data_IF_862382255621
#
_entry.id   IF_862382255621
#
_cell.length_a   1.000
_cell.length_b   1.000
_cell.length_c   1.000
_cell.angle_alpha   90.00
_cell.angle_beta   90.00
_cell.angle_gamma   90.00
#
_symmetry.space_group_name_H-M   'P 1'
#
loop_
_entity.id
_entity.type
_entity.pdbx_description
1 polymer ?
#
# COMPACT_ATOMS: atom_id res chain seq x y z
N UNK A 1 43.82 -20.88 5.44
CA UNK A 1 42.83 -22.44 6.19
C UNK A 1 41.64 -22.00 5.24
N UNK A 2 40.66 -23.02 4.97
CA UNK A 2 39.25 -23.06 4.54
C UNK A 2 38.40 -23.21 5.16
N UNK A 3 37.60 -22.58 5.35
CA UNK A 3 36.63 -22.61 6.59
C UNK A 3 35.09 -22.91 5.69
N UNK A 4 34.53 -24.10 6.37
CA UNK A 4 33.12 -24.67 5.49
C UNK A 4 32.40 -24.03 6.92
N UNK A 5 31.34 -23.65 5.76
CA UNK A 5 30.27 -23.00 7.02
C UNK A 5 28.69 -23.75 6.39
N UNK A 6 28.29 -24.31 7.30
CA UNK A 6 26.81 -24.77 7.32
C UNK A 6 25.55 -23.82 7.70
N UNK A 7 25.01 -23.60 6.66
CA UNK A 7 23.28 -23.12 7.08
C UNK A 7 22.13 -23.90 7.13
N UNK A 8 21.82 -23.75 7.77
CA UNK A 8 20.14 -24.50 7.86
C UNK A 8 19.13 -23.74 7.53
N UNK A 9 17.67 -23.43 6.63
CA UNK A 9 16.93 -23.04 6.93
C UNK A 9 15.54 -23.43 7.20
N UNK A 10 15.14 -22.66 7.72
CA UNK A 10 13.41 -23.55 8.60
C UNK A 10 12.55 -22.74 7.37
N UNK A 11 11.26 -23.50 6.90
CA UNK A 11 10.24 -22.77 6.38
C UNK A 11 9.57 -22.08 7.36
N UNK A 12 8.87 -20.41 7.11
CA UNK A 12 8.09 -19.82 7.95
C UNK A 12 7.10 -18.91 7.13
N UNK A 13 6.37 -18.32 7.59
CA UNK A 13 5.30 -17.29 6.97
C UNK A 13 5.79 -15.50 7.81
N UNK A 14 5.95 -15.10 6.98
CA UNK A 14 6.55 -13.91 6.93
C UNK A 14 4.91 -13.07 8.63
N UNK A 15 5.59 -12.48 9.04
CA UNK A 15 4.63 -11.51 9.53
C UNK A 15 3.63 -10.59 8.73
N UNK A 16 3.91 -10.21 7.66
CA UNK A 16 3.31 -9.18 6.92
C UNK A 16 2.46 -10.23 6.13
N UNK A 17 2.81 -11.46 5.52
CA UNK A 17 2.10 -12.83 4.68
C UNK A 17 0.98 -12.96 5.65
N UNK A 18 1.28 -13.61 6.77
CA UNK A 18 0.11 -13.18 7.95
C UNK A 18 -1.28 -12.86 8.19
N UNK A 19 -0.75 -11.17 7.90
CA UNK A 19 -1.61 -10.34 8.44
C UNK A 19 -2.39 -10.10 7.02
N UNK A 20 -1.70 -10.06 5.65
CA UNK A 20 -2.39 -9.96 4.74
C UNK A 20 -3.74 -11.27 4.04
N UNK A 21 -3.03 -12.27 4.73
CA UNK A 21 -4.01 -13.63 4.53
C UNK A 21 -5.52 -13.47 5.38
N UNK A 22 -4.74 -12.69 6.74
CA UNK A 22 -5.84 -12.73 7.88
C UNK A 22 -6.90 -11.31 7.79
N UNK A 23 -7.00 -11.00 6.50
CA UNK A 23 -7.67 -9.48 6.06
C UNK A 23 -7.28 -8.50 6.80
N UNK A 24 -6.23 -8.55 7.16
CA UNK A 24 -5.96 -7.12 8.05
C UNK A 24 -5.95 -5.82 7.62
N UNK A 25 -6.30 -4.86 8.16
CA UNK A 25 -5.92 -3.43 7.62
C UNK A 25 -6.18 -2.68 8.72
N UNK A 26 -5.67 -1.41 8.65
CA UNK A 26 -5.61 -0.66 9.64
C UNK A 26 -6.66 0.71 9.01
N UNK A 27 -6.54 1.11 7.83
CA UNK A 27 -7.14 2.62 7.43
C UNK A 27 -7.94 2.08 5.61
N UNK A 28 -8.56 2.53 5.30
CA UNK A 28 -8.97 2.85 3.69
C UNK A 28 -9.08 3.74 3.42
N UNK A 29 -8.51 4.43 2.44
CA UNK A 29 -8.16 5.38 1.22
C UNK A 29 -9.31 5.21 0.12
N UNK A 30 -10.23 6.53 -0.16
CA UNK A 30 -10.95 6.91 -1.40
C UNK A 30 -11.22 7.25 -1.94
N UNK A 31 -9.98 7.42 -3.07
CA UNK A 31 -10.52 8.00 -4.19
C UNK A 31 -11.85 8.35 -4.82
N UNK A 32 -12.06 9.66 -4.85
CA UNK A 32 -13.44 10.26 -5.13
C UNK A 32 -13.11 11.23 -6.12
N UNK A 33 -13.75 11.48 -7.21
CA UNK A 33 -14.10 12.58 -8.48
C UNK A 33 -15.48 12.88 -8.12
N UNK A 34 -15.24 14.57 -8.06
CA UNK A 34 -16.35 15.20 -7.69
C UNK A 34 -17.61 15.10 -8.89
N UNK A 35 -16.84 15.29 -10.45
CA UNK A 35 -17.98 15.71 -11.17
C UNK A 35 -17.84 14.49 -12.25
N UNK A 36 -17.10 13.24 -12.37
CA UNK A 36 -16.87 12.40 -13.30
C UNK A 36 -16.48 11.25 -12.65
N UNK A 37 -16.56 9.72 -13.68
CA UNK A 37 -15.88 8.79 -12.85
C UNK A 37 -14.26 8.45 -13.52
N UNK A 38 -12.91 8.89 -12.68
CA UNK A 38 -11.97 8.29 -12.53
C UNK A 38 -11.79 7.27 -13.77
N UNK A 39 -10.75 8.28 -14.95
CA UNK A 39 -10.45 7.00 -16.12
C UNK A 39 -9.45 6.24 -15.52
N UNK A 40 -9.36 4.68 -15.73
CA UNK A 40 -8.02 3.86 -15.25
C UNK A 40 -6.85 4.26 -15.15
N UNK A 41 -6.21 5.23 -16.45
CA UNK A 41 -5.27 5.82 -16.76
C UNK A 41 -5.04 6.77 -15.77
N UNK A 42 -5.81 7.62 -15.18
CA UNK A 42 -6.11 8.79 -14.00
C UNK A 42 -5.75 7.68 -12.71
N UNK A 43 -6.24 6.77 -12.29
CA UNK A 43 -6.62 5.77 -11.39
C UNK A 43 -5.39 5.01 -11.55
N UNK A 44 -4.64 4.41 -12.37
CA UNK A 44 -2.71 4.39 -12.12
C UNK A 44 -1.67 5.09 -12.10
N UNK A 45 -2.07 6.62 -12.72
CA UNK A 45 -1.48 7.34 -11.89
C UNK A 45 -0.84 7.75 -10.52
N UNK A 46 -2.19 7.90 -9.84
CA UNK A 46 -3.02 8.55 -8.40
C UNK A 46 -2.61 6.85 -7.83
N UNK A 47 -2.24 5.70 -8.38
CA UNK A 47 -1.60 4.73 -7.77
C UNK A 47 -0.49 4.83 -7.54
N UNK A 48 0.33 4.83 -8.64
CA UNK A 48 1.59 5.11 -8.63
C UNK A 48 2.56 5.93 -7.89
N UNK A 49 1.91 7.29 -7.59
CA UNK A 49 1.26 8.14 -6.42
C UNK A 49 1.92 6.84 -5.11
N UNK A 50 1.27 6.15 -4.54
CA UNK A 50 1.37 5.01 -3.10
C UNK A 50 2.96 4.50 -3.35
N UNK A 51 3.58 4.43 -4.69
CA UNK A 51 4.73 3.67 -4.30
C UNK A 51 5.60 4.31 -4.64
N UNK A 52 5.57 5.64 -4.87
CA UNK A 52 6.55 6.66 -4.58
C UNK A 52 6.77 7.14 -3.44
N UNK A 53 5.30 6.97 -2.40
CA UNK A 53 5.61 7.56 -0.76
C UNK A 53 6.17 6.14 -0.45
N UNK A 54 5.85 4.56 -1.12
CA UNK A 54 6.56 3.88 -0.07
C UNK A 54 7.95 3.79 -0.10
N UNK A 55 8.45 4.11 -1.43
CA UNK A 55 10.09 4.10 -1.68
C UNK A 55 11.05 5.47 -0.49
N UNK A 56 9.88 6.54 -0.48
CA UNK A 56 10.66 7.20 0.37
C UNK A 56 10.25 7.03 2.17
N UNK A 57 9.28 6.19 2.54
CA UNK A 57 9.26 5.73 3.82
C UNK A 57 9.91 4.66 4.37
N UNK A 58 10.63 4.66 5.46
CA UNK A 58 11.45 3.01 6.27
C UNK A 58 10.60 2.06 6.14
N UNK A 59 11.31 0.95 5.76
CA UNK A 59 10.67 -0.25 5.67
C UNK A 59 10.35 -0.63 7.44
N UNK A 60 9.04 -0.73 6.88
CA UNK A 60 7.93 -1.08 8.18
C UNK A 60 7.42 -2.55 7.67
N UNK A 61 7.41 -3.21 7.94
CA UNK A 61 6.84 -4.70 7.47
C UNK A 61 5.10 -4.59 7.38
N UNK A 62 4.37 -3.06 8.43
CA UNK A 62 3.25 -2.78 7.86
C UNK A 62 2.24 -2.13 6.84
N UNK A 63 4.08 -1.66 6.32
CA UNK A 63 3.39 -1.00 5.00
C UNK A 63 3.02 -1.68 3.59
N UNK A 64 1.56 -1.99 3.39
CA UNK A 64 1.55 -3.06 2.90
C UNK A 64 -0.22 -2.69 2.62
N UNK A 65 -0.65 -3.59 1.13
CA UNK A 65 -2.16 -2.74 0.86
C UNK A 65 -2.55 -4.18 0.83
N UNK A 66 -3.73 -4.53 1.31
CA UNK A 66 -4.68 -5.46 1.85
C UNK A 66 -5.39 -5.65 0.49
N UNK A 67 -6.10 -5.03 0.26
CA UNK A 67 -6.89 -5.03 -1.44
C UNK A 67 -6.99 -3.81 -1.65
N UNK A 68 -7.19 -3.73 -2.98
CA UNK A 68 -7.35 -2.07 -3.84
C UNK A 68 -8.19 -2.92 -5.11
N UNK A 69 -9.63 -1.70 -5.32
CA UNK A 69 -10.22 -1.70 -6.81
C UNK A 69 -11.15 -0.76 -6.72
N UNK A 70 -11.79 -0.57 -7.99
CA UNK A 70 -12.68 0.59 -8.54
C UNK A 70 -14.39 -0.06 -7.73
N UNK A 71 -14.56 0.76 -7.18
CA UNK A 71 -15.87 0.98 -6.86
C UNK A 71 -17.10 2.06 -7.66
N UNK A 72 -18.08 2.02 -6.94
CA UNK A 72 -19.08 3.33 -7.60
C UNK A 72 -18.76 4.27 -7.50
N UNK A 73 -18.12 5.50 -8.74
CA UNK A 73 -18.15 6.72 -8.45
C UNK A 73 -16.63 6.93 -7.99
N UNK A 74 -15.38 5.51 -7.62
CA UNK A 74 -13.89 6.19 -7.43
C UNK A 74 -13.34 4.98 -7.15
N UNK A 75 -12.71 4.51 -6.51
CA UNK A 75 -11.64 3.22 -6.06
C UNK A 75 -11.14 3.73 -4.28
N UNK A 76 -11.04 2.31 -3.92
CA UNK A 76 -10.67 1.77 -2.54
C UNK A 76 -9.68 1.42 -2.20
N UNK A 77 -8.89 1.62 -1.37
CA UNK A 77 -7.27 0.96 -1.58
C UNK A 77 -7.79 0.66 0.19
N UNK A 78 -7.29 -0.27 0.64
CA UNK A 78 -7.13 -0.82 1.91
C UNK A 78 -5.86 -1.05 2.50
N UNK A 79 -5.09 -0.74 3.45
CA UNK A 79 -4.02 -0.42 3.96
C UNK A 79 -3.91 -1.07 5.04
N UNK A 80 -2.40 -1.70 5.85
CA UNK A 80 -1.97 -2.04 6.88
C UNK A 80 -1.55 -1.23 7.42
N UNK A 81 -1.36 -0.17 7.29
CA UNK A 81 -0.88 1.40 8.11
C UNK A 81 -1.68 2.38 8.11
N UNK A 82 -2.34 3.13 9.37
CA UNK A 82 -2.79 4.41 9.09
C UNK A 82 -1.93 5.56 9.23
N UNK A 83 -0.07 5.09 9.30
CA UNK A 83 0.94 5.84 8.94
C UNK A 83 1.05 6.25 7.45
N UNK A 84 0.63 5.25 6.86
CA UNK A 84 0.98 4.78 5.01
C UNK A 84 -0.15 5.49 4.29
N UNK A 85 -1.55 5.34 5.18
CA UNK A 85 -2.46 5.87 4.44
C UNK A 85 -2.26 7.39 4.85
N UNK A 86 -2.39 8.28 5.50
CA UNK A 86 -1.93 9.83 5.80
C UNK A 86 -0.83 9.86 5.68
N UNK A 87 0.18 9.36 4.97
CA UNK A 87 1.31 10.05 3.86
C UNK A 87 0.82 10.05 2.71
N UNK A 88 0.26 9.10 2.36
CA UNK A 88 -0.58 9.09 1.14
C UNK A 88 -1.32 10.13 0.85
N UNK A 89 -2.38 10.18 1.69
CA UNK A 89 -3.80 11.31 1.53
C UNK A 89 -2.82 12.53 1.67
N UNK A 90 -1.86 13.02 2.21
CA UNK A 90 -0.71 14.17 2.42
C UNK A 90 -0.20 14.35 0.80
N UNK A 91 0.05 13.61 0.56
CA UNK A 91 0.94 13.52 -1.07
C UNK A 91 -0.12 13.69 -1.99
N UNK A 92 -1.46 13.14 -2.20
CA UNK A 92 -2.75 13.58 -2.79
C UNK A 92 -3.11 14.99 -2.34
N UNK A 93 -3.49 15.48 -1.50
CA UNK A 93 -3.73 16.59 -1.38
C UNK A 93 -3.19 17.52 -2.12
N UNK A 94 -1.43 17.36 -1.88
CA UNK A 94 -0.76 17.77 -2.43
C UNK A 94 -0.52 18.77 -3.47
N UNK A 95 -0.89 17.52 -4.16
CA UNK A 95 -0.25 17.16 -6.11
C UNK A 95 -1.26 17.30 -6.56
N UNK A 96 -3.19 17.19 -6.27
CA UNK A 96 -3.93 17.36 -6.96
C UNK A 96 -4.92 18.16 -6.17
N UNK A 97 -4.90 18.90 -5.48
CA UNK A 97 -6.26 19.08 -4.30
C UNK A 97 -6.80 18.32 -3.47
N UNK A 98 -7.57 18.79 -2.62
CA UNK A 98 -8.47 17.62 -1.51
C UNK A 98 -9.72 18.05 -2.72
#
# INVERSE_FOLDING_TARGET
EEHTMRARMANGVCLTCTRRAGNYFEATVQLRSSARRLSEDEFKRLRATLDDVLEKLSDDPMFFITTEGPVTGGYDVVLGSKGLARAWGRHLISEYGG
#
